data_IF_408944387936
#
_entry.id   IF_408944387936
#
_cell.length_a   1.000
_cell.length_b   1.000
_cell.length_c   1.000
_cell.angle_alpha   90.00
_cell.angle_beta   90.00
_cell.angle_gamma   90.00
#
_symmetry.space_group_name_H-M   'P 1'
#
loop_
_entity.id
_entity.type
_entity.pdbx_description
1 polymer ?
#
# COMPACT_ATOMS: atom_id res chain seq x y z
N UNK A 1 18.52 15.61 -10.26
CA UNK A 1 18.84 16.87 -9.28
C UNK A 1 17.33 17.35 -8.81
N UNK A 2 16.84 16.90 -9.09
CA UNK A 2 15.10 17.63 -8.61
C UNK A 2 14.64 16.62 -7.32
N UNK A 3 14.96 15.20 -7.32
CA UNK A 3 14.68 14.33 -6.14
C UNK A 3 15.61 14.43 -5.36
N UNK A 4 16.54 15.20 -5.63
CA UNK A 4 17.47 16.08 -4.54
C UNK A 4 17.06 16.94 -3.42
N UNK A 5 16.00 17.58 -4.27
CA UNK A 5 15.34 18.78 -3.35
C UNK A 5 14.48 18.12 -2.48
N UNK A 6 13.47 17.21 -2.37
CA UNK A 6 12.09 16.91 -1.59
C UNK A 6 13.11 16.30 -0.42
N UNK A 7 14.25 15.59 -0.70
CA UNK A 7 15.42 15.27 0.63
C UNK A 7 15.55 15.98 1.71
N UNK A 8 15.64 17.49 1.05
CA UNK A 8 16.49 18.84 1.88
C UNK A 8 15.08 19.43 2.36
N UNK A 9 13.80 18.87 2.74
CA UNK A 9 12.68 19.00 3.56
C UNK A 9 12.57 18.40 4.58
N UNK A 10 12.75 18.15 5.62
CA UNK A 10 12.32 17.55 7.06
C UNK A 10 11.49 16.97 7.28
N UNK A 11 10.65 18.26 6.96
CA UNK A 11 9.08 18.06 7.14
C UNK A 11 8.37 17.32 6.37
N UNK A 12 8.44 17.33 4.94
CA UNK A 12 8.33 16.02 4.02
C UNK A 12 9.19 14.70 3.87
N UNK A 13 10.41 14.73 4.55
CA UNK A 13 10.97 13.68 4.85
C UNK A 13 10.20 12.78 5.71
N UNK A 14 9.73 13.27 7.11
CA UNK A 14 8.87 12.63 7.98
C UNK A 14 7.44 12.67 7.77
N UNK A 15 6.58 12.82 6.59
CA UNK A 15 5.47 12.88 6.89
C UNK A 15 5.65 11.47 5.50
N UNK A 16 6.67 11.62 5.10
CA UNK A 16 7.07 10.10 3.85
C UNK A 16 7.44 8.95 4.75
N UNK A 17 7.76 9.37 5.82
CA UNK A 17 8.24 8.07 6.50
C UNK A 17 7.07 7.74 7.36
N UNK A 18 6.40 8.46 7.79
CA UNK A 18 5.53 8.26 9.22
C UNK A 18 4.26 6.78 8.46
N UNK A 19 3.84 6.94 6.97
CA UNK A 19 3.17 5.80 6.14
C UNK A 19 4.32 4.81 6.37
N UNK A 20 5.05 4.62 6.09
CA UNK A 20 5.88 3.21 5.94
C UNK A 20 6.31 2.86 7.26
N UNK A 21 6.42 3.53 8.18
CA UNK A 21 6.70 2.99 9.54
C UNK A 21 5.67 2.72 10.58
N UNK A 22 4.47 3.25 10.16
CA UNK A 22 3.10 3.27 10.80
C UNK A 22 2.81 1.35 10.41
N UNK A 23 2.76 0.55 9.71
CA UNK A 23 2.92 -0.81 9.90
C UNK A 23 3.75 -1.60 11.36
N UNK A 24 5.19 -1.17 10.80
CA UNK A 24 5.85 -1.35 11.84
C UNK A 24 5.86 -0.71 13.44
N UNK A 25 5.50 0.15 13.64
CA UNK A 25 4.85 0.31 14.80
C UNK A 25 3.75 -0.09 15.40
N UNK A 26 3.09 -0.64 14.30
CA UNK A 26 1.67 -1.34 15.15
C UNK A 26 1.71 -2.93 14.96
N UNK A 27 2.85 -3.41 14.29
CA UNK A 27 2.63 -4.64 14.42
C UNK A 27 4.08 -5.08 15.51
N UNK A 28 5.10 -4.25 15.41
CA UNK A 28 5.95 -4.37 16.77
C UNK A 28 5.33 -4.92 17.91
N UNK A 29 4.84 -3.83 18.79
CA UNK A 29 4.13 -3.92 20.05
C UNK A 29 3.28 -5.60 20.29
N UNK A 30 2.83 -5.73 19.36
CA UNK A 30 1.62 -6.58 19.01
C UNK A 30 2.40 -8.21 19.31
N UNK A 31 4.35 -8.35 19.69
CA UNK A 31 4.97 -9.42 19.51
C UNK A 31 4.33 -10.12 20.89
N UNK A 32 5.16 -9.40 21.71
CA UNK A 32 5.09 -9.17 22.99
C UNK A 32 3.27 -9.79 23.90
N UNK A 33 2.67 -9.61 23.11
CA UNK A 33 1.43 -9.47 23.06
C UNK A 33 0.70 -11.28 22.52
N UNK A 34 1.33 -11.47 21.25
CA UNK A 34 1.36 -12.57 20.71
C UNK A 34 1.66 -13.95 20.71
N UNK A 35 2.35 -13.85 22.15
CA UNK A 35 2.75 -15.38 22.63
C UNK A 35 1.42 -15.80 23.69
N UNK A 36 0.18 -15.35 23.96
CA UNK A 36 -0.91 -16.08 24.03
C UNK A 36 -1.56 -17.37 23.04
N UNK A 37 -1.56 -18.45 24.35
CA UNK A 37 -2.18 -20.10 23.56
C UNK A 37 -2.89 -19.89 22.21
N UNK A 38 -3.78 -18.70 21.89
CA UNK A 38 -4.81 -18.34 20.96
C UNK A 38 -3.44 -17.96 19.19
N UNK A 39 -2.61 -17.49 20.05
CA UNK A 39 -1.36 -16.70 18.27
C UNK A 39 -0.70 -18.28 18.27
N UNK A 40 -0.66 -19.04 19.08
CA UNK A 40 0.55 -20.10 18.99
C UNK A 40 -0.23 -21.42 17.99
N UNK A 41 -1.77 -21.56 18.49
CA UNK A 41 -2.58 -22.02 17.26
C UNK A 41 -3.00 -21.63 16.43
N UNK A 42 -2.79 -20.33 16.04
CA UNK A 42 -3.02 -19.89 14.58
C UNK A 42 -1.44 -20.03 13.81
N UNK A 43 -0.77 -19.34 14.62
CA UNK A 43 0.60 -19.68 13.39
C UNK A 43 1.00 -21.23 13.55
N UNK A 44 0.72 -22.07 13.97
CA UNK A 44 1.21 -23.49 13.68
C UNK A 44 0.22 -23.96 12.91
N UNK A 45 -1.02 -23.92 12.87
CA UNK A 45 -1.66 -24.60 12.00
C UNK A 45 -2.27 -23.55 10.13
N UNK A 46 -2.37 -22.63 10.94
CA UNK A 46 -2.29 -21.47 9.63
C UNK A 46 -1.35 -20.26 9.39
N UNK A 47 -0.18 -20.60 9.55
CA UNK A 47 0.62 -20.01 9.17
C UNK A 47 0.60 -19.02 7.89
N UNK A 48 0.47 -19.93 6.71
CA UNK A 48 0.69 -19.16 5.49
C UNK A 48 -0.90 -18.16 5.68
N UNK A 49 -1.89 -18.60 5.86
CA UNK A 49 -3.35 -17.50 5.44
C UNK A 49 -3.12 -16.33 6.33
N UNK A 50 -2.28 -16.51 7.52
CA UNK A 50 -1.71 -15.48 8.85
C UNK A 50 -1.03 -14.59 8.25
N UNK A 51 0.33 -15.11 7.85
CA UNK A 51 1.09 -13.95 6.88
C UNK A 51 0.93 -13.46 5.51
N UNK A 52 -0.18 -13.86 5.21
CA UNK A 52 -1.20 -13.58 3.97
C UNK A 52 -1.82 -12.28 4.76
N UNK A 53 -2.88 -12.39 5.23
CA UNK A 53 -3.16 -11.51 6.00
C UNK A 53 -2.49 -10.15 6.18
N UNK A 54 -1.33 -10.27 7.06
CA UNK A 54 -0.82 -9.77 7.74
C UNK A 54 -0.47 -8.82 6.58
N UNK A 55 0.67 -9.41 5.30
CA UNK A 55 0.82 -8.53 4.34
C UNK A 55 -0.09 -8.06 3.80
N UNK A 56 -1.56 -8.14 3.74
CA UNK A 56 -2.73 -7.16 3.52
C UNK A 56 -2.93 -6.03 4.24
N UNK A 57 -3.03 -7.11 5.28
CA UNK A 57 -3.01 -5.23 6.35
C UNK A 57 -2.20 -4.04 6.15
N UNK A 58 -0.88 -4.68 6.20
CA UNK A 58 0.42 -3.89 6.03
C UNK A 58 0.66 -2.89 4.94
N UNK A 59 0.01 -3.74 3.80
CA UNK A 59 -0.36 -2.78 3.04
C UNK A 59 -1.11 -1.90 2.41
N UNK A 60 -2.73 -2.57 3.10
CA UNK A 60 -3.69 -1.15 3.30
C UNK A 60 -3.35 -0.29 4.26
N UNK A 61 -2.66 -0.29 5.50
CA UNK A 61 -2.46 0.92 6.43
C UNK A 61 -1.04 2.13 5.38
N UNK A 62 -0.06 1.19 5.02
CA UNK A 62 0.84 1.74 4.28
C UNK A 62 0.51 2.46 2.91
N UNK A 63 -0.85 2.62 2.45
CA UNK A 63 -1.72 3.03 1.48
C UNK A 63 -2.64 3.83 1.98
N UNK A 64 -3.05 3.87 3.11
CA UNK A 64 -3.72 4.65 4.19
C UNK A 64 -3.36 6.43 4.17
N UNK A 65 -4.03 6.93 4.11
CA UNK A 65 -3.89 8.40 3.98
C UNK A 65 -3.59 9.21 3.16
N UNK A 66 -2.15 8.94 3.49
CA UNK A 66 -0.94 9.70 3.26
C UNK A 66 0.05 8.90 2.21
N UNK A 67 -0.67 7.94 1.43
CA UNK A 67 0.41 7.12 0.51
C UNK A 67 1.49 8.74 -0.64
N UNK A 68 2.39 8.26 -0.68
CA UNK A 68 3.45 8.76 -1.43
C UNK A 68 2.38 8.41 -2.71
N UNK A 69 2.26 7.48 -3.47
CA UNK A 69 1.39 7.54 -4.59
C UNK A 69 0.19 8.41 -4.60
N UNK A 70 -0.31 8.72 -3.81
CA UNK A 70 -1.26 10.00 -4.18
C UNK A 70 -0.90 11.45 -3.85
N UNK A 71 0.49 11.57 -3.93
CA UNK A 71 0.87 12.78 -4.25
C UNK A 71 2.02 13.45 -4.92
N UNK A 72 2.70 11.72 -5.17
CA UNK A 72 4.04 12.39 -6.23
C UNK A 72 4.18 12.79 -7.77
N UNK A 73 2.96 13.21 -8.31
CA UNK A 73 3.00 13.69 -9.75
C UNK A 73 2.21 15.29 -8.99
N UNK A 74 1.91 15.22 -7.79
CA UNK A 74 1.32 16.44 -7.33
C UNK A 74 2.97 17.44 -6.61
N UNK A 75 3.45 16.82 -6.12
CA UNK A 75 4.52 17.31 -5.72
C UNK A 75 5.83 17.87 -6.55
N UNK A 76 5.41 17.85 -8.15
CA UNK A 76 6.22 18.55 -8.94
C UNK A 76 5.44 19.81 -9.01
N UNK A 77 4.46 20.35 -8.35
CA UNK A 77 4.35 21.31 -8.43
C UNK A 77 4.02 22.68 -9.72
N UNK A 78 4.24 23.53 -9.50
CA UNK A 78 4.39 24.02 -10.77
C UNK A 78 5.34 23.76 -11.99
N UNK A 79 6.31 22.95 -11.55
CA UNK A 79 7.43 22.17 -12.70
C UNK A 79 6.61 21.10 -13.70
N UNK A 80 5.14 20.72 -13.08
CA UNK A 80 4.26 19.47 -13.44
C UNK A 80 3.48 20.58 -15.30
N UNK A 81 3.71 21.52 -15.40
CA UNK A 81 3.24 22.28 -16.22
C UNK A 81 4.54 22.21 -17.22
N UNK A 82 5.59 22.37 -17.00
CA UNK A 82 6.74 22.79 -17.56
C UNK A 82 6.93 21.09 -17.98
N UNK A 83 6.66 20.20 -17.67
CA UNK A 83 6.92 18.75 -18.03
C UNK A 83 5.66 18.47 -18.66
N UNK A 84 5.14 19.21 -18.68
CA UNK A 84 4.00 19.02 -20.14
C UNK A 84 4.44 19.40 -21.44
N UNK A 85 4.65 20.30 -21.25
CA UNK A 85 5.40 21.04 -22.26
C UNK A 85 6.85 20.03 -23.34
N UNK A 86 7.50 19.58 -22.70
CA UNK A 86 8.91 18.89 -23.05
C UNK A 86 8.04 17.63 -24.32
N UNK A 87 8.99 16.99 -24.99
CA UNK A 87 8.60 15.93 -25.90
C UNK A 87 8.50 14.63 -24.95
N UNK A 88 8.49 14.14 -24.18
CA UNK A 88 8.32 13.55 -23.04
C UNK A 88 6.66 12.54 -23.13
N UNK A 89 6.85 11.41 -23.20
CA UNK A 89 5.52 10.13 -23.41
C UNK A 89 4.84 10.56 -21.61
N UNK A 90 3.99 10.97 -21.99
CA UNK A 90 3.28 10.92 -20.75
C UNK A 90 3.27 9.67 -19.49
N UNK A 91 3.30 8.71 -20.86
CA UNK A 91 2.94 7.40 -20.14
C UNK A 91 3.85 7.03 -19.24
N UNK A 92 5.04 7.10 -20.29
CA UNK A 92 6.40 7.16 -19.73
C UNK A 92 6.97 7.47 -18.02
N UNK A 93 6.48 9.01 -18.17
CA UNK A 93 6.24 9.52 -16.89
C UNK A 93 5.19 9.08 -15.71
N UNK A 94 4.17 8.67 -15.91
CA UNK A 94 3.37 8.39 -15.04
C UNK A 94 4.03 6.70 -14.97
N UNK A 95 4.61 5.98 -15.56
CA UNK A 95 5.07 4.83 -14.91
C UNK A 95 6.24 4.82 -14.35
N UNK A 96 7.18 6.02 -14.39
CA UNK A 96 8.40 6.21 -13.69
C UNK A 96 7.60 6.81 -12.02
N UNK A 97 6.89 7.80 -12.22
CA UNK A 97 6.10 7.91 -10.94
C UNK A 97 5.87 7.06 -10.07
N UNK A 98 4.82 5.70 -10.55
CA UNK A 98 4.05 4.95 -10.10
C UNK A 98 5.12 3.85 -9.48
N UNK A 99 6.22 3.69 -10.70
CA UNK A 99 7.38 2.45 -9.91
C UNK A 99 8.67 3.48 -8.72
N UNK A 100 8.68 4.52 -9.10
CA UNK A 100 9.41 4.86 -8.03
C UNK A 100 8.20 4.84 -6.14
N UNK A 101 7.08 5.19 -6.80
CA UNK A 101 6.62 5.29 -5.20
C UNK A 101 6.28 3.73 -4.84
N UNK A 102 6.01 3.01 -5.79
CA UNK A 102 6.10 1.52 -5.15
C UNK A 102 7.85 1.39 -4.72
N UNK A 103 8.55 1.32 -5.25
CA UNK A 103 10.10 1.09 -4.69
C UNK A 103 10.02 2.10 -3.46
N UNK A 104 9.81 2.71 -3.12
CA UNK A 104 9.76 3.82 -1.52
C UNK A 104 8.84 2.75 -0.83
N UNK A 105 7.90 2.93 -1.16
CA UNK A 105 6.93 1.98 -0.21
C UNK A 105 7.14 0.57 0.30
N UNK A 106 7.99 0.12 -0.44
CA UNK A 106 7.77 -1.85 -0.47
C UNK A 106 8.71 -1.93 0.27
N UNK A 107 9.98 -1.19 -0.03
CA UNK A 107 11.46 -1.55 1.07
C UNK A 107 11.14 -1.65 2.50
N UNK A 108 10.92 -1.26 3.25
CA UNK A 108 10.89 -1.38 4.83
C UNK A 108 9.65 -2.16 5.23
N UNK A 109 8.75 -2.08 5.01
CA UNK A 109 7.40 -2.79 4.81
C UNK A 109 7.70 -4.47 4.73
N UNK A 110 8.25 -4.27 3.55
CA UNK A 110 8.66 -5.51 3.14
C UNK A 110 10.12 -6.53 4.02
N UNK A 111 10.60 -5.81 4.63
CA UNK A 111 11.99 -6.05 6.12
C UNK A 111 11.35 -6.15 7.37
N UNK A 112 10.35 -5.48 7.50
CA UNK A 112 9.34 -5.70 8.23
C UNK A 112 8.64 -7.21 8.22
N UNK A 113 8.16 -7.29 7.38
CA UNK A 113 7.25 -8.61 7.47
C UNK A 113 8.12 -9.73 7.17
N UNK A 114 9.73 -9.74 6.75
CA UNK A 114 10.82 -10.78 6.67
C UNK A 114 10.95 -10.90 7.98
N UNK A 115 11.22 -10.02 9.36
CA UNK A 115 11.95 -9.81 10.11
C UNK A 115 11.06 -10.37 11.29
N UNK A 116 9.76 -9.51 11.25
CA UNK A 116 8.57 -10.51 11.80
C UNK A 116 8.30 -12.28 11.68
N UNK A 117 8.36 -12.46 10.39
CA UNK A 117 8.08 -14.26 10.05
C UNK A 117 9.19 -14.77 10.96
N UNK A 118 10.41 -14.60 10.79
CA UNK A 118 11.28 -14.97 11.53
C UNK A 118 11.44 -14.84 12.26
N UNK A 119 11.18 -14.07 13.40
CA UNK A 119 11.43 -13.84 14.84
C UNK A 119 9.69 -14.92 15.31
N UNK A 120 8.51 -14.81 14.82
CA UNK A 120 7.57 -15.70 15.23
C UNK A 120 8.21 -17.27 14.50
N UNK A 121 8.83 -17.73 13.91
CA UNK A 121 10.17 -18.71 13.82
C UNK A 121 8.91 -19.82 12.77
N UNK A 122 7.92 -18.79 12.02
CA UNK A 122 7.00 -19.18 10.58
C UNK A 122 7.35 -20.11 9.47
N UNK A 123 6.96 -20.66 9.20
CA UNK A 123 7.18 -21.27 7.88
C UNK A 123 8.06 -20.29 6.84
N UNK A 124 9.16 -20.82 6.01
CA UNK A 124 9.67 -20.11 5.17
C UNK A 124 8.34 -19.98 3.79
N UNK A 125 7.59 -20.60 3.70
CA UNK A 125 6.50 -20.66 2.85
C UNK A 125 5.34 -19.90 3.04
N UNK A 126 5.31 -19.48 4.55
CA UNK A 126 4.28 -18.38 4.91
C UNK A 126 4.61 -17.28 5.04
N UNK A 127 6.04 -17.43 5.27
CA UNK A 127 7.02 -15.84 5.22
C UNK A 127 6.72 -15.16 3.86
N UNK A 128 7.35 -15.76 2.75
CA UNK A 128 7.34 -15.62 1.15
C UNK A 128 5.78 -15.36 0.73
N UNK A 129 4.26 -15.82 1.17
CA UNK A 129 3.62 -15.82 0.90
C UNK A 129 2.85 -14.48 1.33
N UNK A 130 3.60 -14.44 2.54
CA UNK A 130 3.01 -13.25 3.37
C UNK A 130 3.80 -11.43 2.66
N UNK A 131 5.10 -11.60 1.89
CA UNK A 131 5.98 -10.34 1.60
C UNK A 131 4.91 -10.53 0.01
N UNK A 132 4.98 -11.92 -0.66
CA UNK A 132 4.73 -11.60 -2.24
C UNK A 132 3.12 -10.99 -1.74
N UNK A 133 1.88 -11.44 -1.40
CA UNK A 133 0.72 -10.72 -0.89
C UNK A 133 1.27 -9.11 -0.87
N UNK A 134 1.49 -9.05 0.37
CA UNK A 134 2.32 -7.55 0.36
C UNK A 134 2.43 -6.51 -0.50
N UNK A 135 3.46 -7.64 -1.39
CA UNK A 135 4.19 -6.25 -3.03
C UNK A 135 3.28 -6.47 -3.79
N UNK A 136 1.70 -7.50 -4.04
CA UNK A 136 0.81 -7.04 -5.07
C UNK A 136 -0.28 -6.38 -4.62
N UNK A 137 -0.09 -6.34 -2.91
CA UNK A 137 -1.33 -5.70 -3.06
C UNK A 137 -1.01 -4.21 -2.82
N UNK A 138 0.20 -3.76 -2.64
CA UNK A 138 0.75 -2.76 -2.42
C UNK A 138 0.87 -2.07 -3.58
N UNK A 139 1.34 -2.57 -4.75
CA UNK A 139 1.36 -2.46 -6.17
C UNK A 139 0.21 -2.14 -7.07
N UNK A 140 -0.66 -2.64 -6.53
CA UNK A 140 -2.31 -1.99 -6.94
C UNK A 140 -2.92 -1.36 -6.31
N UNK A 141 -2.59 -0.49 -4.88
CA UNK A 141 -3.05 0.42 -3.95
C UNK A 141 -2.21 1.44 -4.96
N UNK A 142 -1.27 1.65 -5.28
CA UNK A 142 0.16 2.78 -5.46
C UNK A 142 -0.62 2.72 -6.70
N UNK A 143 -1.12 1.76 -7.71
CA UNK A 143 -1.47 2.56 -9.03
C UNK A 143 -2.62 2.99 -8.45
N UNK A 144 -3.56 2.61 -8.07
CA UNK A 144 -4.76 3.27 -8.09
C UNK A 144 -4.72 5.13 -7.50
N UNK A 145 -3.74 5.07 -6.16
CA UNK A 145 -3.30 6.33 -6.15
C UNK A 145 -2.81 7.46 -6.99
N UNK A 146 -1.91 6.64 -8.38
CA UNK A 146 -1.12 7.41 -8.70
C UNK A 146 -2.02 7.75 -9.74
N UNK A 147 -3.18 7.05 -10.37
CA UNK A 147 -3.87 7.43 -11.26
C UNK A 147 -4.79 8.69 -10.76
N UNK A 148 -5.17 8.09 -9.00
CA UNK A 148 -5.84 9.27 -8.45
C UNK A 148 -5.29 10.90 -8.84
N UNK A 149 -3.86 10.79 -8.44
CA UNK A 149 -3.23 12.18 -8.66
C UNK A 149 -3.22 12.47 -9.68
N UNK A 150 -2.77 11.72 -10.84
CA UNK A 150 -3.20 12.23 -12.25
C UNK A 150 -4.03 12.83 -12.42
N UNK A 151 -5.48 12.66 -11.77
CA UNK A 151 -6.36 13.31 -12.71
C UNK A 151 -6.96 14.44 -11.82
N UNK A 152 -6.09 14.14 -10.63
CA UNK A 152 -6.54 15.78 -9.66
C UNK A 152 -4.90 16.15 -9.57
N UNK A 153 -3.83 16.61 -10.16
CA UNK A 153 -2.89 17.19 -9.93
C UNK A 153 -3.36 18.66 -9.29
N UNK A 154 -2.50 18.85 -8.42
CA UNK A 154 -2.39 20.74 -7.88
C UNK A 154 -0.94 21.04 -8.08
N UNK A 155 -0.77 21.95 -8.84
CA UNK A 155 0.54 22.42 -9.28
C UNK A 155 0.42 24.05 -8.28
N UNK A 156 -0.43 24.51 -8.14
CA UNK A 156 -0.04 25.80 -6.85
C UNK A 156 -0.37 24.99 -5.34
N UNK A 157 0.79 24.96 -4.73
CA UNK A 157 0.70 24.36 -3.31
C UNK A 157 1.49 25.10 -2.66
N UNK A 158 1.13 26.04 -1.50
CA UNK A 158 2.21 26.84 -0.42
C UNK A 158 2.94 25.53 0.77
N UNK A 159 2.21 24.81 1.03
CA UNK A 159 2.37 23.40 2.06
C UNK A 159 2.28 22.46 1.79
N UNK A 160 3.13 21.01 1.96
CA UNK A 160 2.86 19.59 1.81
C UNK A 160 1.50 19.23 2.29
N UNK A 161 1.33 19.91 3.58
CA UNK A 161 0.04 19.58 3.98
C UNK A 161 -1.49 19.82 3.23
N UNK A 162 -1.69 20.56 2.11
CA UNK A 162 -2.23 20.96 1.59
C UNK A 162 -2.40 20.07 0.20
N UNK A 163 -1.45 19.52 0.09
CA UNK A 163 -1.44 18.18 -0.93
C UNK A 163 -1.60 16.99 -0.06
N UNK A 164 -1.89 16.79 1.00
CA UNK A 164 -2.09 15.62 2.15
C UNK A 164 -3.38 15.60 2.20
N UNK A 165 -3.85 16.94 2.74
CA UNK A 165 -5.33 17.26 3.33
C UNK A 165 -6.31 17.92 2.40
N UNK A 166 -5.71 17.26 0.32
CA UNK A 166 -7.10 17.60 -0.30
C UNK A 166 -8.28 17.28 -0.40
N UNK A 167 -8.98 18.20 -1.16
CA UNK A 167 -10.38 17.52 -0.78
C UNK A 167 -10.77 16.15 -1.80
N UNK A 168 -11.35 15.41 -1.46
CA UNK A 168 -11.39 14.21 -2.07
C UNK A 168 -10.73 13.15 -1.79
N UNK A 169 -9.71 13.22 -0.75
CA UNK A 169 -8.78 11.98 -0.25
C UNK A 169 -10.01 11.20 1.18
N UNK A 170 -11.20 11.81 1.42
CA UNK A 170 -11.64 11.27 2.35
C UNK A 170 -12.01 10.14 2.07
N UNK A 171 -12.95 9.88 0.59
CA UNK A 171 -13.38 8.37 -0.22
C UNK A 171 -12.54 7.50 -0.10
N UNK A 172 -11.16 7.71 -0.52
CA UNK A 172 -9.99 6.58 -0.54
C UNK A 172 -9.66 5.49 0.69
N UNK A 173 -9.45 6.77 1.61
CA UNK A 173 -9.63 6.92 3.18
C UNK A 173 -10.72 6.20 3.84
N UNK A 174 -12.09 6.14 3.57
CA UNK A 174 -13.37 5.80 3.94
C UNK A 174 -12.89 3.97 3.08
N UNK A 175 -12.58 4.19 1.82
CA UNK A 175 -12.66 2.55 1.40
C UNK A 175 -11.20 1.49 1.96
N UNK A 176 -10.31 2.32 2.33
CA UNK A 176 -9.45 1.63 3.07
C UNK A 176 -9.66 0.93 4.50
N UNK A 177 -10.63 2.48 5.04
CA UNK A 177 -11.04 1.62 6.68
C UNK A 177 -12.08 0.80 6.08
N UNK A 178 -12.72 0.77 5.34
CA UNK A 178 -13.99 -0.36 5.39
C UNK A 178 -13.48 -2.05 4.68
N UNK A 179 -12.16 -1.67 4.00
CA UNK A 179 -11.45 -2.81 3.61
C UNK A 179 -10.80 -3.46 4.43
N UNK A 180 -10.26 -2.48 5.93
CA UNK A 180 -9.53 -3.46 7.05
C UNK A 180 -11.05 -3.80 7.92
N UNK A 181 -11.96 -3.01 8.05
CA UNK A 181 -13.25 -3.75 8.37
C UNK A 181 -13.28 -4.76 8.01
N UNK A 182 -13.59 -5.04 7.17
CA UNK A 182 -13.69 -6.33 6.10
C UNK A 182 -12.79 -7.73 6.49
N UNK A 183 -11.77 -6.98 6.70
CA UNK A 183 -10.78 -8.10 7.05
C UNK A 183 -10.72 -8.68 7.97
N UNK A 184 -10.71 -7.60 9.01
CA UNK A 184 -10.93 -7.90 10.73
C UNK A 184 -12.56 -8.92 10.63
N UNK A 185 -13.38 -8.41 9.77
CA UNK A 185 -14.70 -9.43 10.55
C UNK A 185 -14.36 -10.90 9.85
N UNK A 186 -13.89 -10.95 8.51
CA UNK A 186 -13.42 -12.18 7.92
C UNK A 186 -12.40 -12.91 8.49
N UNK A 187 -11.74 -12.81 9.49
CA UNK A 187 -10.58 -13.15 10.60
C UNK A 187 -11.99 -13.25 11.97
N UNK A 188 -12.74 -12.73 12.20
CA UNK A 188 -13.69 -13.62 13.43
C UNK A 188 -14.33 -14.24 12.91
N UNK A 189 -15.05 -13.82 10.93
CA UNK A 189 -16.00 -15.29 11.38
C UNK A 189 -15.00 -16.42 10.94
N UNK A 190 -14.31 -16.44 10.29
CA UNK A 190 -13.01 -17.56 9.94
C UNK A 190 -13.08 -18.31 11.42
N UNK A 191 -12.17 -17.79 12.95
CA UNK A 191 -12.45 -18.14 13.71
C UNK A 191 -13.67 -18.74 14.84
N UNK A 192 -14.86 -18.14 14.32
CA UNK A 192 -16.48 -18.63 14.82
C UNK A 192 -16.70 -20.03 13.95
N UNK A 193 -16.30 -20.10 12.81
CA UNK A 193 -17.46 -20.74 12.18
C UNK A 193 -16.19 -21.91 11.82
N UNK A 194 -15.09 -22.45 12.03
CA UNK A 194 -14.11 -23.58 11.93
C UNK A 194 -13.56 -23.86 10.83
N UNK A 195 -13.62 -22.91 9.32
CA UNK A 195 -13.57 -22.74 8.37
C UNK A 195 -12.45 -23.27 7.81
N UNK A 196 -12.05 -23.93 6.96
CA UNK A 196 -10.86 -25.02 6.27
C UNK A 196 -9.54 -23.35 5.93
N UNK A 197 -8.28 -23.70 5.95
CA UNK A 197 -7.64 -22.52 5.12
C UNK A 197 -7.46 -22.27 4.31
N UNK A 198 -8.05 -23.78 3.42
CA UNK A 198 -8.01 -23.15 1.78
C UNK A 198 -9.23 -22.12 1.41
N UNK A 199 -10.51 -22.03 2.05
CA UNK A 199 -11.63 -21.16 1.55
C UNK A 199 -10.92 -19.82 2.56
N UNK A 200 -10.13 -19.30 3.53
CA UNK A 200 -9.97 -18.39 3.85
C UNK A 200 -8.72 -17.67 2.63
N UNK A 201 -7.29 -18.87 2.47
CA UNK A 201 -6.95 -18.21 1.49
C UNK A 201 -7.05 -18.00 -0.24
N UNK A 202 -8.20 -19.07 -0.45
CA UNK A 202 -9.36 -18.27 -1.66
C UNK A 202 -10.08 -17.11 -1.60
N UNK A 203 -10.51 -16.87 -0.45
CA UNK A 203 -10.87 -15.75 -0.10
C UNK A 203 -10.20 -14.31 -0.24
N UNK A 204 -9.26 -14.22 0.28
CA UNK A 204 -7.69 -13.54 0.45
C UNK A 204 -7.61 -13.16 -1.22
N UNK A 205 -7.31 -14.11 -1.85
CA UNK A 205 -6.66 -14.34 -3.07
C UNK A 205 -7.56 -13.97 -4.15
N UNK A 206 -8.85 -14.14 -4.01
CA UNK A 206 -10.03 -13.31 -4.70
C UNK A 206 -10.38 -11.86 -4.84
N UNK A 207 -10.24 -11.45 -3.17
CA UNK A 207 -10.13 -10.23 -2.55
C UNK A 207 -9.02 -9.38 -3.65
N UNK A 208 -7.92 -9.97 -3.15
CA UNK A 208 -6.42 -9.20 -4.22
C UNK A 208 -6.42 -9.57 -5.76
N UNK A 209 -7.28 -9.97 -6.06
CA UNK A 209 -7.21 -10.42 -7.49
C UNK A 209 -8.08 -9.33 -8.17
N UNK A 210 -9.18 -8.88 -7.09
CA UNK A 210 -10.53 -8.02 -7.33
C UNK A 210 -9.65 -6.79 -7.64
N UNK A 211 -9.24 -5.95 -6.59
CA UNK A 211 -8.24 -5.13 -6.33
C UNK A 211 -7.32 -4.79 -7.35
N UNK A 212 -6.45 -5.72 -7.99
CA UNK A 212 -5.74 -5.79 -9.27
C UNK A 212 -6.21 -5.72 -10.20
N UNK A 213 -7.09 -6.50 -10.42
CA UNK A 213 -8.07 -5.75 -12.23
C UNK A 213 -8.62 -4.62 -12.42
N UNK A 214 -9.02 -4.42 -10.68
CA UNK A 214 -9.88 -2.77 -10.97
C UNK A 214 -8.70 -1.64 -10.82
N UNK A 215 -7.54 -1.70 -10.74
CA UNK A 215 -6.19 -0.99 -10.68
C UNK A 215 -5.57 -1.20 -12.61
N UNK A 216 -5.58 -2.55 -12.69
CA UNK A 216 -5.15 -2.44 -14.40
C UNK A 216 -6.28 -2.04 -15.05
N UNK A 217 -7.68 -1.96 -14.81
CA UNK A 217 -8.49 -1.77 -15.64
C UNK A 217 -8.42 0.02 -15.60
N UNK A 218 -8.54 0.53 -14.29
CA UNK A 218 -8.70 1.87 -14.24
C UNK A 218 -6.73 2.78 -14.86
N UNK A 219 -6.20 1.64 -15.24
CA UNK A 219 -4.70 2.05 -15.76
C UNK A 219 -5.31 2.18 -17.35
N UNK A 220 -5.81 1.20 -18.02
CA UNK A 220 -5.92 0.74 -19.43
C UNK A 220 -6.95 1.60 -19.63
N UNK A 221 -7.61 2.03 -18.81
CA UNK A 221 -8.50 3.07 -19.13
C UNK A 221 -8.03 4.94 -19.16
N UNK A 222 -7.03 5.14 -18.54
CA UNK A 222 -6.05 6.01 -18.52
C UNK A 222 -5.30 6.10 -19.81
N UNK A 223 -4.52 5.06 -20.02
CA UNK A 223 -3.84 4.76 -21.02
C UNK A 223 -3.95 5.04 -22.57
N UNK A 224 -5.69 4.58 -22.39
CA UNK A 224 -6.41 4.75 -23.89
C UNK A 224 -6.65 6.50 -24.02
N UNK A 225 -7.26 7.45 -22.91
CA UNK A 225 -6.80 9.01 -23.09
C UNK A 225 -5.44 9.65 -23.07
N UNK A 226 -4.11 8.77 -22.73
CA UNK A 226 -2.96 9.56 -23.14
C UNK A 226 -2.27 9.45 -24.88
N UNK A 227 -3.02 8.33 -25.52
CA UNK A 227 -2.91 8.52 -26.67
C UNK A 227 -3.68 9.26 -27.68
N UNK A 228 -4.53 9.79 -27.06
CA UNK A 228 -5.27 10.56 -27.67
C UNK A 228 -4.99 11.99 -27.91
#
# INVERSE_FOLDING_TARGET
KHNMSLLKNGTLIAQLLVPILMPVIVVLPQIGNLQHAVVNFFLQQHGVSFMMIMGTIVAVIGNAGNSISAMLISLDGTMYEYIKSLPLSRKSYINMKYLTSVVIQSVLPSITLLVFGLFMEMNPIAIVAGVVTFLIFNGALALLWTIYDYNHVITHWQSVNQLITRAGRVLPVIITLLGIIALVMLILLYTLLDVEEIVLDGVIAALLSVVVILALFKFKKLKGKLTD
#
